data_IF_275107488101
#
_entry.id   IF_275107488101
#
_cell.length_a   1.000
_cell.length_b   1.000
_cell.length_c   1.000
_cell.angle_alpha   90.00
_cell.angle_beta   90.00
_cell.angle_gamma   90.00
#
_symmetry.space_group_name_H-M   'P 1'
#
loop_
_entity.id
_entity.type
_entity.pdbx_description
1 polymer ?
#
# COMPACT_ATOMS: atom_id res chain seq x y z
N UNK A 1 -3.81 11.26 26.99
CA UNK A 1 -4.31 11.80 26.01
C UNK A 1 -6.00 12.31 26.97
N UNK A 2 -6.31 13.42 26.44
CA UNK A 2 -7.69 13.84 27.44
C UNK A 2 -8.76 13.12 26.95
N UNK A 3 -9.79 12.81 27.75
CA UNK A 3 -10.95 12.00 27.43
C UNK A 3 -11.83 13.03 27.30
N UNK A 4 -13.05 12.30 26.53
CA UNK A 4 -14.36 13.34 26.25
C UNK A 4 -15.61 12.38 26.43
N UNK A 5 -16.63 12.96 26.75
CA UNK A 5 -17.86 12.62 26.63
C UNK A 5 -18.66 13.19 26.08
N UNK A 6 -19.34 11.92 24.74
CA UNK A 6 -20.31 12.82 24.17
C UNK A 6 -21.55 13.02 24.85
N UNK A 7 -22.38 14.02 24.78
CA UNK A 7 -23.36 14.99 25.12
C UNK A 7 -24.74 13.69 24.73
N UNK A 8 -24.78 13.18 23.25
CA UNK A 8 -25.42 12.56 22.44
C UNK A 8 -26.16 11.13 23.12
N UNK A 9 -25.16 10.10 23.23
CA UNK A 9 -24.75 9.41 23.95
C UNK A 9 -24.05 8.64 24.45
N UNK A 10 -23.65 9.18 25.57
CA UNK A 10 -22.86 9.36 26.65
C UNK A 10 -21.41 8.35 26.71
N UNK A 11 -21.03 7.95 25.34
CA UNK A 11 -19.53 7.32 24.95
C UNK A 11 -18.25 8.07 24.83
N UNK A 12 -17.64 7.83 25.67
CA UNK A 12 -16.44 8.39 26.14
C UNK A 12 -15.34 8.13 24.74
N UNK A 13 -14.81 9.35 24.24
CA UNK A 13 -13.66 9.23 22.88
C UNK A 13 -12.60 9.72 23.63
N UNK A 14 -12.15 10.05 22.83
CA UNK A 14 -10.49 10.62 22.11
C UNK A 14 -9.95 10.57 21.00
N UNK A 15 -8.84 11.77 20.97
CA UNK A 15 -8.28 11.75 19.33
C UNK A 15 -7.67 10.48 18.70
N UNK A 16 -7.89 9.48 19.55
CA UNK A 16 -7.16 8.22 18.59
C UNK A 16 -8.48 7.16 17.99
N UNK A 17 -9.95 7.58 18.84
CA UNK A 17 -11.35 6.84 18.99
C UNK A 17 -11.50 6.59 17.50
N UNK A 18 -11.81 5.55 17.21
CA UNK A 18 -12.53 5.36 15.52
C UNK A 18 -11.01 5.24 14.26
N UNK A 19 -9.70 5.24 15.07
CA UNK A 19 -8.53 5.12 14.15
C UNK A 19 -7.91 3.59 14.26
N UNK A 20 -7.04 3.14 13.24
CA UNK A 20 -6.45 2.18 13.50
C UNK A 20 -5.28 2.04 14.92
N UNK A 21 -4.85 3.21 15.47
CA UNK A 21 -3.74 3.35 16.29
C UNK A 21 -4.93 3.61 17.72
N UNK A 22 -6.19 3.07 17.88
CA UNK A 22 -7.08 3.31 18.89
C UNK A 22 -6.58 2.03 19.86
N UNK A 23 -6.47 2.57 21.25
CA UNK A 23 -6.04 0.98 22.25
C UNK A 23 -4.58 0.55 22.20
N UNK A 24 -4.00 1.00 21.18
CA UNK A 24 -2.68 0.51 21.09
C UNK A 24 -1.80 1.76 22.52
N UNK A 25 -0.82 0.74 23.18
CA UNK A 25 -0.01 1.06 24.12
C UNK A 25 1.10 1.56 24.21
N UNK A 26 1.75 1.92 25.04
CA UNK A 26 3.40 2.46 24.21
C UNK A 26 3.47 3.54 24.11
N UNK A 27 2.46 4.34 23.87
CA UNK A 27 2.98 5.50 23.02
C UNK A 27 4.14 6.69 22.67
N UNK A 28 4.94 6.39 23.61
CA UNK A 28 6.33 6.84 23.87
C UNK A 28 7.13 6.54 22.64
N UNK A 29 6.95 4.82 22.66
CA UNK A 29 7.68 3.99 21.70
C UNK A 29 7.01 4.40 20.16
N UNK A 30 6.04 5.04 20.01
CA UNK A 30 5.20 4.69 18.60
C UNK A 30 6.03 5.49 17.47
N UNK A 31 7.16 6.84 17.42
CA UNK A 31 7.72 7.53 16.55
C UNK A 31 8.76 6.19 16.27
N UNK A 32 9.80 6.13 17.17
CA UNK A 32 10.54 4.72 16.76
C UNK A 32 10.04 3.66 16.16
N UNK A 33 9.27 3.47 16.38
CA UNK A 33 8.51 1.99 15.40
C UNK A 33 7.98 2.58 13.99
N UNK A 34 7.47 3.78 14.36
CA UNK A 34 7.60 4.20 12.77
C UNK A 34 8.42 4.26 11.66
N UNK A 35 9.49 4.92 11.94
CA UNK A 35 10.71 5.14 11.76
C UNK A 35 11.43 3.79 11.23
N UNK A 36 11.03 2.91 12.42
CA UNK A 36 12.05 1.54 12.00
C UNK A 36 10.47 0.65 10.64
N UNK A 37 9.43 1.18 10.66
CA UNK A 37 8.94 0.71 8.97
C UNK A 37 9.07 1.66 7.87
N UNK A 38 9.76 2.69 7.84
CA UNK A 38 9.75 3.49 6.91
C UNK A 38 11.69 3.39 6.56
N UNK A 39 12.45 2.66 7.08
CA UNK A 39 13.67 1.84 7.15
C UNK A 39 13.29 0.41 6.49
N UNK A 40 12.02 0.06 6.72
CA UNK A 40 11.73 -0.94 6.28
C UNK A 40 12.46 -2.25 6.81
N UNK A 41 13.07 -1.96 8.28
CA UNK A 41 13.18 -3.33 8.89
C UNK A 41 12.27 -4.09 9.31
N UNK A 42 12.84 -5.69 9.31
CA UNK A 42 12.05 -6.72 9.63
C UNK A 42 11.19 -6.25 11.33
N UNK A 43 9.94 -7.47 11.21
CA UNK A 43 9.19 -7.09 12.58
C UNK A 43 10.53 -7.46 13.58
N UNK A 44 11.50 -8.52 13.52
CA UNK A 44 12.01 -8.74 14.99
C UNK A 44 13.05 -7.66 15.13
N UNK A 45 13.70 -7.08 14.21
CA UNK A 45 14.67 -6.14 14.33
C UNK A 45 13.72 -4.56 14.80
N UNK A 46 12.49 -4.48 14.77
CA UNK A 46 12.18 -3.10 15.47
C UNK A 46 11.15 -3.67 16.37
N UNK A 47 10.73 -4.77 16.42
CA UNK A 47 10.32 -4.84 18.22
C UNK A 47 12.13 -5.15 18.79
N UNK A 48 13.23 -5.59 18.60
CA UNK A 48 14.48 -4.98 19.60
C UNK A 48 15.16 -3.87 19.81
N UNK A 49 14.42 -3.05 18.54
CA UNK A 49 15.08 -1.89 18.12
C UNK A 49 14.40 -0.74 19.43
N UNK A 50 13.02 -0.94 19.35
CA UNK A 50 11.73 -0.35 20.28
C UNK A 50 11.65 -0.93 21.40
N UNK A 51 12.01 -1.79 22.00
CA UNK A 51 12.04 -2.76 23.53
C UNK A 51 10.74 -2.82 23.24
N UNK A 52 9.68 -3.60 22.72
CA UNK A 52 8.49 -4.43 22.36
C UNK A 52 8.46 -5.97 22.00
N UNK A 53 7.57 -6.40 22.68
CA UNK A 53 7.31 -7.80 22.80
C UNK A 53 6.85 -8.00 20.42
N UNK A 54 7.63 -9.29 19.83
CA UNK A 54 7.41 -9.15 18.81
C UNK A 54 5.66 -9.68 18.20
N UNK A 55 4.57 -9.88 19.16
CA UNK A 55 3.84 -9.82 18.59
C UNK A 55 3.28 -8.64 18.88
N UNK A 56 3.56 -7.39 19.78
CA UNK A 56 3.54 -6.03 19.42
C UNK A 56 3.57 -5.45 18.15
N UNK A 57 4.71 -5.98 18.10
CA UNK A 57 5.59 -5.12 16.92
C UNK A 57 4.63 -6.40 15.38
N UNK A 58 3.93 -6.71 15.26
CA UNK A 58 3.40 -7.47 14.38
C UNK A 58 2.10 -6.50 14.64
N UNK A 59 1.31 -6.37 15.25
CA UNK A 59 0.28 -5.87 15.63
C UNK A 59 0.06 -4.82 15.06
N UNK A 60 1.26 -3.85 15.78
CA UNK A 60 1.57 -2.65 15.50
C UNK A 60 1.55 -2.47 14.02
N UNK A 61 2.76 -3.41 13.21
CA UNK A 61 2.53 -2.84 11.93
C UNK A 61 1.24 -3.05 11.34
N UNK A 62 0.75 -3.56 11.25
CA UNK A 62 -0.43 -4.13 10.85
C UNK A 62 -1.49 -2.79 10.77
N UNK A 63 -1.49 -2.29 12.75
CA UNK A 63 -2.14 -0.93 12.66
C UNK A 63 -1.29 0.60 11.86
N UNK A 64 -0.40 0.53 11.76
CA UNK A 64 0.64 1.85 11.40
C UNK A 64 0.20 1.53 9.94
N UNK A 65 0.21 0.81 8.92
CA UNK A 65 -0.19 0.48 7.75
C UNK A 65 -1.68 0.46 7.25
N UNK A 66 -2.31 0.33 7.82
CA UNK A 66 -3.53 0.95 7.94
C UNK A 66 -4.30 2.33 7.86
N UNK A 67 -3.81 2.27 8.99
CA UNK A 67 -3.39 3.97 8.90
C UNK A 67 -2.93 4.93 8.16
N UNK A 68 -1.83 4.06 7.03
CA UNK A 68 -0.90 4.91 6.06
C UNK A 68 -2.37 5.09 4.65
N UNK A 69 -2.63 3.90 4.69
CA UNK A 69 -3.73 3.13 3.75
C UNK A 69 -5.21 4.06 3.51
N UNK A 70 -5.49 4.40 4.69
CA UNK A 70 -6.44 5.38 4.66
C UNK A 70 -6.22 6.98 3.93
N UNK A 71 -5.00 7.13 4.04
CA UNK A 71 -4.55 8.52 3.28
C UNK A 71 -3.89 8.36 2.47
N UNK A 72 -4.38 7.84 1.21
CA UNK A 72 -4.23 7.65 -0.69
C UNK A 72 -5.21 9.02 -0.82
N UNK A 73 -4.29 9.30 -2.02
CA UNK A 73 -4.66 10.64 -2.35
C UNK A 73 -5.73 10.06 -3.00
N UNK A 74 -7.14 11.09 -3.16
CA UNK A 74 -8.36 11.36 -4.16
C UNK A 74 -8.27 11.67 -5.42
N UNK A 75 -7.00 12.49 -5.86
CA UNK A 75 -7.23 12.95 -6.78
C UNK A 75 -5.10 13.30 -6.83
N UNK A 76 -4.44 13.29 -8.12
CA UNK A 76 -3.45 13.63 -8.60
C UNK A 76 -3.62 14.37 -9.19
N UNK A 77 -2.48 15.63 -9.64
CA UNK A 77 -2.30 17.07 -10.80
C UNK A 77 -1.43 17.81 -10.99
N UNK A 78 -0.73 18.12 -12.26
CA UNK A 78 0.31 18.67 -12.22
C UNK A 78 0.80 17.47 -13.44
N UNK A 79 2.36 17.67 -13.22
CA UNK A 79 3.30 16.43 -13.32
C UNK A 79 2.94 15.34 -12.79
N UNK A 80 2.33 13.91 -13.22
CA UNK A 80 2.12 13.09 -12.10
C UNK A 80 2.54 11.68 -12.69
N UNK A 81 3.62 10.78 -12.40
CA UNK A 81 4.13 9.75 -12.23
C UNK A 81 3.63 8.61 -12.33
N UNK A 82 3.23 7.40 -12.96
CA UNK A 82 2.88 6.27 -12.84
C UNK A 82 4.06 4.95 -13.48
N UNK A 83 3.85 4.38 -12.31
CA UNK A 83 4.70 2.77 -12.71
C UNK A 83 4.09 1.69 -11.89
N UNK A 84 4.44 0.53 -12.47
CA UNK A 84 4.31 -0.86 -11.64
C UNK A 84 5.02 -1.22 -10.99
N UNK A 85 4.91 -2.18 -9.52
CA UNK A 85 5.89 -2.60 -8.97
C UNK A 85 5.59 -4.38 -9.26
N UNK A 86 5.97 -5.18 -9.30
CA UNK A 86 5.63 -6.81 -9.04
C UNK A 86 5.94 -7.23 -8.23
N UNK A 87 5.30 -7.71 -7.38
CA UNK A 87 5.55 -8.67 -6.42
C UNK A 87 4.93 -9.98 -6.88
N UNK A 88 6.13 -11.04 -6.00
CA UNK A 88 6.49 -12.57 -6.90
C UNK A 88 5.15 -12.96 -5.81
N UNK A 89 3.82 -13.73 -6.12
CA UNK A 89 2.50 -14.45 -5.54
C UNK A 89 3.03 -15.42 -4.15
N UNK A 90 2.70 -15.53 -3.48
CA UNK A 90 3.39 -16.38 -2.46
C UNK A 90 2.00 -17.44 -1.81
N UNK A 91 2.30 -18.64 -2.01
CA UNK A 91 1.42 -19.89 -1.77
C UNK A 91 1.99 -20.15 -0.39
N UNK A 92 2.82 -19.47 0.39
CA UNK A 92 3.40 -20.07 1.75
C UNK A 92 2.59 -20.22 2.46
N UNK A 93 1.99 -21.85 3.32
CA UNK A 93 1.40 -22.21 3.86
C UNK A 93 0.35 -23.15 2.76
N UNK A 94 0.14 -22.67 1.67
CA UNK A 94 -0.75 -23.64 0.80
C UNK A 94 0.06 -25.23 0.94
N UNK A 95 -1.11 -26.00 1.07
CA UNK A 95 -1.02 -27.67 0.64
C UNK A 95 -0.83 -27.99 -0.53
N UNK A 96 -1.71 -27.37 -1.49
CA UNK A 96 -1.74 -27.64 -2.72
C UNK A 96 -1.47 -26.01 -3.71
N UNK A 97 -0.93 -26.01 -4.11
CA UNK A 97 -0.05 -25.15 -5.29
C UNK A 97 -0.64 -25.22 -6.88
N UNK A 98 -1.66 -24.70 -7.42
CA UNK A 98 -2.34 -25.02 -8.46
C UNK A 98 -1.51 -24.09 -9.76
N UNK A 99 -1.56 -24.68 -10.96
CA UNK A 99 -0.70 -24.01 -12.19
C UNK A 99 0.79 -23.70 -12.29
N UNK A 100 1.70 -24.05 -11.07
CA UNK A 100 2.89 -24.53 -10.64
C UNK A 100 3.77 -24.95 -10.05
N UNK A 101 4.99 -25.87 -9.72
CA UNK A 101 5.87 -26.50 -8.68
C UNK A 101 5.99 -25.35 -7.39
N UNK A 102 6.40 -26.20 -6.77
CA UNK A 102 6.41 -25.07 -5.21
C UNK A 102 8.04 -24.79 -5.08
N UNK A 103 7.90 -23.29 -5.04
CA UNK A 103 9.06 -22.69 -5.17
C UNK A 103 10.21 -22.86 -4.22
N UNK A 104 11.64 -23.15 -3.95
CA UNK A 104 12.53 -22.91 -2.67
C UNK A 104 12.39 -21.55 -2.11
N UNK A 105 12.72 -21.22 -1.01
CA UNK A 105 12.97 -20.07 -0.16
C UNK A 105 13.93 -18.91 -1.27
N UNK A 106 13.33 -18.06 -1.38
CA UNK A 106 14.14 -16.76 -2.91
C UNK A 106 13.52 -17.08 -4.06
N UNK A 107 13.19 -18.20 -4.43
CA UNK A 107 12.87 -18.54 -5.84
C UNK A 107 12.60 -17.42 -6.71
N UNK A 108 12.89 -17.77 -7.96
CA UNK A 108 12.34 -16.33 -9.43
C UNK A 108 11.14 -16.82 -9.91
N UNK A 109 10.52 -15.84 -10.36
CA UNK A 109 9.31 -16.39 -11.35
C UNK A 109 9.79 -17.83 -12.67
N UNK A 110 9.11 -18.26 -13.04
CA UNK A 110 8.89 -19.59 -13.91
C UNK A 110 9.06 -18.63 -15.16
N UNK A 111 8.17 -17.81 -15.17
CA UNK A 111 8.47 -17.41 -16.59
C UNK A 111 9.06 -16.13 -16.69
N UNK A 112 9.54 -16.17 -17.90
CA UNK A 112 10.20 -14.15 -18.33
C UNK A 112 9.11 -13.21 -18.48
N UNK A 113 9.68 -12.21 -17.89
CA UNK A 113 8.87 -11.20 -17.41
C UNK A 113 8.03 -11.34 -16.21
N UNK A 114 7.35 -10.05 -16.16
CA UNK A 114 6.23 -9.77 -15.12
C UNK A 114 4.63 -10.43 -15.00
N UNK A 115 4.93 -11.55 -15.35
CA UNK A 115 3.48 -12.13 -15.48
C UNK A 115 2.11 -11.91 -14.40
N UNK A 116 0.83 -11.74 -14.69
CA UNK A 116 0.08 -11.34 -13.04
C UNK A 116 -0.08 -12.83 -13.01
N UNK A 117 0.02 -13.95 -13.88
CA UNK A 117 -0.09 -15.06 -13.42
C UNK A 117 0.68 -15.43 -12.19
N UNK A 118 1.89 -14.72 -11.77
CA UNK A 118 3.18 -15.61 -10.79
C UNK A 118 3.34 -13.76 -9.92
N UNK A 119 2.99 -13.02 -10.10
CA UNK A 119 2.98 -11.53 -10.00
C UNK A 119 1.65 -10.69 -9.41
N UNK A 120 1.63 -10.33 -7.95
CA UNK A 120 0.72 -8.98 -7.84
C UNK A 120 1.47 -7.87 -8.64
N UNK A 121 0.64 -7.01 -9.25
CA UNK A 121 0.91 -5.91 -9.91
C UNK A 121 0.38 -4.51 -9.16
N UNK A 122 1.34 -3.72 -8.79
CA UNK A 122 0.75 -2.56 -7.86
C UNK A 122 0.90 -1.28 -9.02
N UNK A 123 0.32 -0.78 -9.38
CA UNK A 123 0.18 0.61 -10.05
C UNK A 123 0.55 1.71 -8.68
N UNK A 124 1.41 2.70 -9.12
CA UNK A 124 1.35 3.82 -8.05
C UNK A 124 1.28 5.02 -9.00
N UNK A 125 0.91 5.77 -8.46
CA UNK A 125 0.68 7.08 -9.28
C UNK A 125 0.67 8.16 -8.49
N UNK A 126 1.72 9.10 -8.50
CA UNK A 126 2.81 10.54 -7.54
C UNK A 126 2.49 11.63 -8.33
N UNK A 127 1.82 12.84 -7.56
CA UNK A 127 2.17 13.96 -8.34
C UNK A 127 3.16 14.84 -7.41
N UNK A 128 4.36 15.53 -8.03
CA UNK A 128 5.34 16.39 -7.41
C UNK A 128 4.76 17.13 -5.93
N UNK A 129 3.64 17.00 -5.47
CA UNK A 129 3.15 17.83 -4.59
C UNK A 129 3.05 16.22 -2.95
N UNK A 130 3.67 14.99 -3.70
CA UNK A 130 3.49 14.07 -3.31
C UNK A 130 2.10 13.36 -2.68
N UNK A 131 0.87 13.68 -3.63
CA UNK A 131 -0.09 13.20 -3.14
C UNK A 131 0.12 11.87 -4.30
N UNK A 132 0.05 10.46 -3.57
CA UNK A 132 0.30 9.30 -3.89
C UNK A 132 -1.36 8.11 -3.88
N UNK A 133 -1.54 8.12 -4.67
CA UNK A 133 -2.59 6.82 -4.86
C UNK A 133 -1.87 5.28 -5.06
N UNK A 134 -2.80 4.13 -5.00
CA UNK A 134 -1.66 2.72 -5.28
C UNK A 134 -3.25 1.67 -5.46
N UNK A 135 -2.56 0.94 -6.26
CA UNK A 135 -3.72 -0.28 -6.32
C UNK A 135 -3.04 -1.27 -7.32
N UNK A 136 -3.74 -2.12 -6.23
CA UNK A 136 -3.36 -3.69 -6.57
C UNK A 136 -4.18 -4.44 -8.05
N UNK A 137 -3.63 -4.85 -9.09
CA UNK A 137 -4.18 -5.30 -10.46
C UNK A 137 -3.89 -6.59 -10.71
N UNK A 138 -5.04 -7.44 -10.45
CA UNK A 138 -4.78 -8.68 -11.89
C UNK A 138 -4.03 -8.92 -12.80
N UNK A 139 -4.95 -7.72 -13.70
CA UNK A 139 -4.64 -7.89 -15.25
C UNK A 139 -4.06 -6.49 -15.40
N UNK A 140 -3.49 -6.41 -16.15
CA UNK A 140 -2.72 -4.72 -16.55
C UNK A 140 -2.87 -4.60 -18.14
N UNK A 141 -4.26 -4.88 -18.55
CA UNK A 141 -4.99 -4.05 -19.41
C UNK A 141 -4.91 -2.52 -19.57
N UNK A 142 -5.05 -2.25 -21.04
CA UNK A 142 -5.72 -0.71 -21.05
C UNK A 142 -6.94 -0.30 -20.59
N UNK A 143 -7.40 -1.04 -20.88
CA UNK A 143 -9.31 -1.13 -19.43
C UNK A 143 -8.88 -0.63 -18.08
N UNK A 144 -8.39 -1.76 -18.09
CA UNK A 144 -8.31 -1.82 -15.94
C UNK A 144 -7.39 -0.81 -15.60
N UNK A 145 -6.21 -0.02 -16.48
CA UNK A 145 -5.21 0.76 -16.04
C UNK A 145 -6.09 2.17 -15.84
N UNK A 146 -6.72 2.23 -17.11
CA UNK A 146 -7.43 3.43 -17.50
C UNK A 146 -8.91 3.84 -16.24
N UNK A 147 -9.25 2.51 -16.34
CA UNK A 147 -10.47 2.93 -15.11
C UNK A 147 -9.72 2.98 -14.17
N UNK A 148 -8.84 2.55 -13.42
CA UNK A 148 -8.37 3.54 -12.05
C UNK A 148 -7.62 4.76 -12.27
N UNK A 149 -7.34 5.29 -13.47
CA UNK A 149 -6.61 6.37 -13.61
C UNK A 149 -7.74 7.44 -13.77
N UNK A 150 -8.54 7.35 -14.38
CA UNK A 150 -9.29 8.31 -15.21
C UNK A 150 -10.13 9.17 -14.04
N UNK A 151 -10.65 8.63 -12.78
CA UNK A 151 -10.75 9.20 -11.43
C UNK A 151 -10.25 9.81 -10.48
N UNK A 152 -8.77 9.41 -10.76
CA UNK A 152 -7.91 10.34 -9.71
C UNK A 152 -7.14 11.41 -10.78
N UNK A 153 -6.41 10.98 -12.23
CA UNK A 153 -5.80 11.95 -12.89
C UNK A 153 -6.26 13.00 -13.08
N UNK A 154 -6.14 14.37 -12.85
CA UNK A 154 -6.62 15.61 -13.55
C UNK A 154 -6.33 15.94 -14.78
N UNK A 155 -7.54 15.70 -15.86
CA UNK A 155 -7.56 16.21 -17.32
C UNK A 155 -6.56 16.96 -18.00
N UNK A 156 -5.94 17.97 -17.00
CA UNK A 156 -4.54 18.77 -17.64
C UNK A 156 -3.78 18.57 -17.10
N UNK A 157 -3.45 17.29 -16.33
CA UNK A 157 -2.28 16.62 -15.57
C UNK A 157 -1.32 16.07 -16.97
N UNK A 158 -0.07 16.31 -17.08
CA UNK A 158 0.81 15.25 -17.82
C UNK A 158 1.34 14.01 -17.09
N UNK A 159 0.94 13.18 -17.53
CA UNK A 159 1.14 12.22 -17.05
C UNK A 159 2.39 11.22 -17.74
N UNK A 160 3.17 11.29 -16.74
CA UNK A 160 4.95 10.37 -17.25
C UNK A 160 4.94 9.07 -16.55
N UNK A 161 5.13 7.97 -17.61
CA UNK A 161 4.99 6.56 -17.37
C UNK A 161 6.57 5.79 -18.47
N UNK A 162 6.64 4.84 -18.08
CA UNK A 162 7.75 3.74 -18.52
C UNK A 162 7.53 3.70 -20.37
N UNK A 163 6.23 4.14 -20.78
CA UNK A 163 5.75 4.23 -22.29
C UNK A 163 5.43 2.67 -22.86
N UNK A 164 4.70 2.58 -21.12
CA UNK A 164 4.13 0.95 -21.71
C UNK A 164 2.44 1.62 -22.53
N UNK A 165 2.07 0.65 -23.54
CA UNK A 165 1.26 1.36 -24.56
C UNK A 165 -0.69 1.14 -23.65
N UNK A 166 -0.54 0.96 -22.68
CA UNK A 166 -1.67 0.96 -21.39
C UNK A 166 -2.14 2.44 -21.40
N UNK A 167 -0.97 2.58 -20.95
CA UNK A 167 -0.99 4.33 -20.47
C UNK A 167 -0.98 5.32 -22.73
N UNK A 168 -0.74 4.66 -23.44
CA UNK A 168 -0.53 5.57 -25.06
C UNK A 168 -2.23 5.23 -25.33
N UNK A 169 -3.06 4.60 -24.93
CA UNK A 169 -4.31 4.14 -24.94
C UNK A 169 -5.33 4.72 -23.96
N UNK A 170 -4.56 4.98 -22.37
CA UNK A 170 -5.62 5.97 -21.84
C UNK A 170 -5.29 7.37 -21.92
N UNK A 171 -4.34 7.98 -22.03
CA UNK A 171 -3.61 9.36 -23.16
C UNK A 171 -4.99 9.80 -23.94
N UNK A 172 -5.01 8.75 -24.87
CA UNK A 172 -5.99 8.99 -26.20
C UNK A 172 -7.29 8.91 -25.96
N UNK A 173 -7.97 8.35 -25.02
CA UNK A 173 -9.29 8.36 -24.58
C UNK A 173 -9.62 9.29 -23.38
N UNK A 174 -8.78 10.07 -23.19
CA UNK A 174 -8.75 11.27 -22.01
C UNK A 174 -8.07 12.16 -22.66
N UNK A 175 -7.91 12.66 -23.97
CA UNK A 175 -7.72 14.03 -24.49
C UNK A 175 -6.14 14.79 -24.29
#
# INVERSE_FOLDING_TARGET
>A
LKRYMCNACDRTFNALTGTPLSGLRLREKWLGYARSLVDGVSLRKAAAQNDIHLEASFRWRHRFLESARSKKAAAVAGIVEADETFILKSAKGSRHIVGRAPRKRGGKATKRGHSTDEHDAILIVRDRHAATSDALFFDLSPATIGSHLKPIVARDAVLVTDGNRAYETFAADTG
#
